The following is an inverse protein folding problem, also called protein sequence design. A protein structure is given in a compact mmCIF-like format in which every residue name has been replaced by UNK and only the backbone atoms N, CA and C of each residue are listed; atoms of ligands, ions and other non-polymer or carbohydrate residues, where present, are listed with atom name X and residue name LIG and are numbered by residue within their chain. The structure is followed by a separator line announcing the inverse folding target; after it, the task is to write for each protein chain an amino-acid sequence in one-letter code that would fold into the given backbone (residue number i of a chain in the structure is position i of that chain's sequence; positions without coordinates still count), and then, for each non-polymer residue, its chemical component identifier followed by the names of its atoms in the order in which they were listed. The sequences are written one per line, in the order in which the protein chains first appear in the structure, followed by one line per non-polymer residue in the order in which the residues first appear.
data_IF_443771985011
#
_entry.id   IF_443771985011
#
_cell.length_a   1.000
_cell.length_b   1.000
_cell.length_c   1.000
_cell.angle_alpha   90.00
_cell.angle_beta   90.00
_cell.angle_gamma   90.00
#
_symmetry.space_group_name_H-M   'P 1'
#
loop_
_entity.id
_entity.type
_entity.pdbx_description
1 polymer ?
#
# COMPACT_ATOMS: atom_id res chain seq x y z
N UNK A 1 8.54 -9.98 14.21
CA UNK A 1 8.68 -9.57 12.87
C UNK A 1 8.52 -8.33 12.26
N UNK A 2 7.57 -7.66 12.88
CA UNK A 2 7.10 -6.18 12.25
C UNK A 2 8.11 -5.66 12.38
N UNK A 3 8.39 -5.51 13.92
CA UNK A 3 9.61 -4.49 14.28
C UNK A 3 11.24 -4.54 13.32
N UNK A 4 11.30 -5.77 13.51
CA UNK A 4 12.64 -6.22 12.20
C UNK A 4 12.39 -5.47 10.79
N UNK A 5 11.12 -6.23 10.11
CA UNK A 5 11.32 -5.65 9.06
C UNK A 5 11.16 -3.35 9.08
N UNK A 6 10.33 -2.64 10.33
CA UNK A 6 10.86 -1.70 10.28
C UNK A 6 12.49 -0.92 10.33
N UNK A 7 12.73 -2.11 11.31
CA UNK A 7 14.41 -1.93 11.33
C UNK A 7 15.04 -1.85 10.00
N UNK A 8 15.21 -2.87 9.55
CA UNK A 8 15.38 -3.14 8.07
C UNK A 8 15.28 -2.21 7.14
N UNK A 9 13.94 -1.71 6.69
CA UNK A 9 13.65 -0.54 6.07
C UNK A 9 14.58 0.67 6.29
N UNK A 10 14.59 1.04 7.83
CA UNK A 10 15.32 1.86 8.50
C UNK A 10 16.54 1.93 8.15
N UNK A 11 17.37 1.17 8.20
CA UNK A 11 18.86 0.94 7.82
C UNK A 11 19.44 0.48 7.17
N UNK A 12 18.48 0.45 5.66
CA UNK A 12 18.89 0.47 4.18
C UNK A 12 18.06 2.40 3.71
N UNK A 13 17.61 2.48 4.18
CA UNK A 13 16.95 3.93 3.71
C UNK A 13 18.19 5.21 3.62
N UNK A 14 18.12 5.29 2.47
CA UNK A 14 19.53 6.36 2.22
C UNK A 14 20.98 5.87 1.76
N UNK A 15 20.86 4.44 1.49
CA UNK A 15 21.72 3.97 1.32
C UNK A 15 21.49 2.97 0.50
N UNK A 16 20.49 2.19 0.17
CA UNK A 16 19.85 1.06 -0.42
C UNK A 16 18.52 1.40 -1.21
N UNK A 17 17.80 0.82 -2.64
CA UNK A 17 16.59 0.21 -2.29
C UNK A 17 16.29 -0.82 -2.65
N UNK A 18 14.78 -1.00 -1.64
CA UNK A 18 13.93 -2.06 -1.93
C UNK A 18 13.49 -2.41 -3.22
N UNK A 19 13.72 -3.35 -4.07
CA UNK A 19 12.70 -3.89 -5.16
C UNK A 19 11.36 -4.68 -4.77
N UNK A 20 10.59 -3.62 -5.13
CA UNK A 20 9.15 -4.29 -5.38
C UNK A 20 7.95 -4.19 -6.41
N UNK A 21 7.57 -4.99 -5.98
CA UNK A 21 6.85 -5.82 -7.49
C UNK A 21 4.80 -5.26 -7.26
N UNK A 22 4.43 -4.37 -8.16
CA UNK A 22 2.62 -4.56 -7.28
C UNK A 22 2.43 -5.49 -8.71
N UNK A 23 1.29 -6.43 -8.34
CA UNK A 23 1.25 -7.79 -9.30
C UNK A 23 -0.29 -7.56 -9.18
N UNK A 24 -0.93 -8.55 -10.73
CA UNK A 24 -2.02 -8.39 -11.01
C UNK A 24 -2.97 -9.11 -9.95
N UNK A 25 -3.98 -8.98 -9.36
CA UNK A 25 -4.56 -9.83 -8.25
C UNK A 25 -4.67 -11.29 -8.61
N UNK A 26 -4.06 -12.19 -7.58
CA UNK A 26 -3.98 -13.69 -7.34
C UNK A 26 -3.10 -13.81 -8.37
N UNK A 27 -2.16 -13.37 -8.98
CA UNK A 27 -1.22 -13.78 -9.68
C UNK A 27 0.61 -13.50 -8.97
N UNK A 28 1.54 -13.95 -9.79
CA UNK A 28 3.20 -13.45 -9.63
C UNK A 28 3.60 -13.74 -11.23
N UNK A 29 2.63 -13.16 -12.17
CA UNK A 29 3.06 -13.36 -13.36
C UNK A 29 4.38 -12.20 -13.62
N UNK A 30 4.23 -10.66 -13.09
CA UNK A 30 4.85 -9.81 -13.15
C UNK A 30 6.07 -10.56 -12.42
N UNK A 31 6.22 -10.74 -11.35
CA UNK A 31 7.30 -11.25 -10.19
C UNK A 31 7.90 -12.52 -11.23
N UNK A 32 7.67 -13.69 -11.56
CA UNK A 32 7.91 -14.52 -12.23
C UNK A 32 9.05 -13.80 -13.94
N UNK A 33 7.93 -13.07 -14.40
CA UNK A 33 8.89 -12.94 -15.57
C UNK A 33 10.41 -11.87 -15.91
N UNK A 34 10.39 -11.21 -14.21
CA UNK A 34 11.19 -10.15 -13.88
C UNK A 34 12.62 -11.39 -13.22
N UNK A 35 11.98 -12.53 -12.52
CA UNK A 35 12.98 -13.21 -11.63
C UNK A 35 13.37 -13.77 -13.15
N UNK A 36 12.72 -14.24 -14.23
CA UNK A 36 13.35 -15.27 -15.35
C UNK A 36 14.09 -14.64 -16.38
N UNK A 37 13.79 -12.78 -16.37
CA UNK A 37 14.83 -11.88 -16.98
C UNK A 37 16.01 -11.44 -16.64
N UNK A 38 15.76 -11.46 -15.51
CA UNK A 38 17.08 -10.49 -14.40
C UNK A 38 18.25 -11.91 -13.94
N UNK A 39 17.30 -12.53 -13.22
CA UNK A 39 17.94 -13.78 -12.52
C UNK A 39 17.87 -13.61 -10.99
N UNK A 40 17.15 -12.51 -10.62
CA UNK A 40 16.64 -11.94 -9.11
C UNK A 40 14.97 -11.83 -9.34
N UNK A 41 14.93 -11.67 -7.77
CA UNK A 41 13.64 -11.86 -7.46
C UNK A 41 13.07 -10.74 -6.39
N UNK A 42 12.16 -9.63 -7.35
CA UNK A 42 11.98 -8.73 -6.08
C UNK A 42 11.94 -9.18 -4.43
N UNK A 43 12.08 -8.22 -3.93
CA UNK A 43 11.89 -8.25 -2.47
C UNK A 43 11.13 -8.25 -1.68
N UNK A 44 9.65 -7.17 -2.11
CA UNK A 44 8.56 -6.99 -1.68
C UNK A 44 7.29 -7.31 -3.14
N UNK A 45 6.25 -7.70 -2.63
CA UNK A 45 5.22 -8.11 -3.45
C UNK A 45 4.28 -7.23 -2.72
N UNK A 46 3.29 -6.40 -4.20
CA UNK A 46 2.49 -5.24 -3.24
C UNK A 46 1.13 -6.08 -4.43
N UNK A 47 0.05 -6.32 -3.45
CA UNK A 47 -1.21 -6.60 -3.95
C UNK A 47 -2.02 -5.76 -3.58
N UNK A 48 -3.22 -5.89 -3.72
CA UNK A 48 -4.51 -5.17 -3.57
C UNK A 48 -5.65 -5.53 -2.83
N UNK A 49 -6.14 -4.94 -1.79
CA UNK A 49 -7.40 -5.40 -1.17
C UNK A 49 -8.88 -5.05 -1.84
N UNK A 50 -8.66 -4.51 -2.84
CA UNK A 50 -9.95 -4.34 -3.57
C UNK A 50 -11.53 -5.12 -4.13
N UNK A 51 -11.22 -6.38 -3.74
CA UNK A 51 -11.85 -7.45 -3.95
C UNK A 51 -12.66 -7.87 -2.26
N UNK A 52 -11.51 -7.50 -1.28
CA UNK A 52 -11.43 -8.49 0.07
C UNK A 52 -13.02 -7.38 0.99
N UNK A 53 -13.33 -6.72 0.06
CA UNK A 53 -14.76 -5.51 0.92
C UNK A 53 -16.03 -6.40 0.56
N UNK A 54 -17.33 -6.42 1.79
CA UNK A 54 -18.80 -6.70 1.03
C UNK A 54 -19.10 -5.84 0.00
N UNK A 55 -18.79 -4.77 -0.34
CA UNK A 55 -19.00 -4.09 -1.44
C UNK A 55 -19.09 -4.59 -2.91
N UNK A 56 -17.92 -5.56 -2.67
CA UNK A 56 -17.48 -6.11 -3.83
C UNK A 56 -17.57 -7.73 -4.53
N UNK A 57 -17.85 -8.34 -3.28
CA UNK A 57 -17.72 -9.82 -3.04
C UNK A 57 -18.65 -10.69 -4.06
N UNK A 58 -19.46 -9.89 -4.25
CA UNK A 58 -20.14 -10.96 -5.50
C UNK A 58 -19.60 -11.02 -6.62
N UNK A 59 -19.33 -12.24 -6.98
CA UNK A 59 -18.66 -12.67 -8.17
C UNK A 59 -16.96 -12.54 -8.16
N UNK A 60 -16.29 -11.63 -7.14
CA UNK A 60 -15.07 -11.81 -6.87
C UNK A 60 -14.54 -12.10 -5.73
N UNK A 61 -14.96 -13.06 -5.05
CA UNK A 61 -14.90 -13.31 -3.81
C UNK A 61 -13.57 -14.32 -4.33
N UNK A 62 -13.56 -15.39 -5.17
CA UNK A 62 -12.05 -15.71 -5.61
C UNK A 62 -11.06 -15.40 -6.08
N UNK A 63 -11.15 -14.12 -6.26
CA UNK A 63 -9.77 -13.24 -6.66
C UNK A 63 -9.50 -12.76 -5.04
N UNK A 64 -10.03 -12.55 -4.66
CA UNK A 64 -9.77 -11.67 -3.18
C UNK A 64 -9.03 -13.55 -2.79
N UNK A 65 -9.40 -14.82 -2.54
CA UNK A 65 -9.23 -15.44 -1.79
C UNK A 65 -7.81 -15.88 -2.65
N UNK A 66 -7.82 -16.03 -3.50
CA UNK A 66 -6.52 -16.31 -4.37
C UNK A 66 -5.32 -14.97 -4.03
N UNK A 67 -5.81 -13.73 -4.16
CA UNK A 67 -4.75 -12.30 -3.71
C UNK A 67 -3.99 -12.63 -2.08
N UNK A 68 -4.82 -13.32 -1.29
CA UNK A 68 -4.41 -13.88 0.02
C UNK A 68 -3.57 -14.75 0.04
N UNK A 69 -3.94 -15.57 -0.01
CA UNK A 69 -3.56 -16.94 -0.46
C UNK A 69 -1.69 -16.95 -1.25
N UNK A 70 -1.96 -16.19 -2.16
CA UNK A 70 -0.25 -16.07 -2.74
C UNK A 70 0.35 -14.93 -2.01
N UNK A 71 -0.26 -13.77 -0.89
CA UNK A 71 0.60 -12.98 -0.28
C UNK A 71 0.86 -13.75 0.95
N UNK A 72 0.32 -14.59 1.81
CA UNK A 72 0.48 -15.37 2.50
C UNK A 72 1.80 -16.40 2.43
N UNK A 73 1.54 -16.95 1.36
CA UNK A 73 2.34 -17.90 0.60
C UNK A 73 3.84 -17.22 0.51
N UNK A 74 4.08 -15.98 -0.49
CA UNK A 74 5.28 -14.78 -0.31
C UNK A 74 5.92 -14.39 1.05
N UNK A 75 5.16 -14.09 2.05
CA UNK A 75 5.36 -13.79 3.30
C UNK A 75 5.66 -15.06 4.27
N UNK A 76 5.46 -16.09 4.22
CA UNK A 76 5.55 -17.47 4.86
C UNK A 76 7.32 -17.64 4.13
N UNK A 77 7.60 -17.62 2.90
CA UNK A 77 8.85 -17.92 2.11
C UNK A 77 9.72 -16.32 2.11
N UNK A 78 9.51 -15.74 3.12
CA UNK A 78 10.78 -14.49 3.97
C UNK A 78 10.60 -13.52 3.05
N UNK A 79 9.51 -13.37 2.13
CA UNK A 79 9.37 -11.84 1.16
C UNK A 79 8.52 -10.66 1.87
N UNK A 80 8.52 -9.55 1.72
CA UNK A 80 7.90 -8.45 2.24
C UNK A 80 6.61 -8.40 1.10
N UNK A 81 5.58 -8.51 2.05
CA UNK A 81 4.08 -8.57 2.02
C UNK A 81 3.54 -6.65 1.84
N UNK A 82 2.93 -6.15 0.75
CA UNK A 82 2.51 -5.14 0.87
C UNK A 82 1.30 -5.32 0.10
N UNK A 83 -0.31 -3.86 0.73
CA UNK A 83 -1.37 -4.11 0.04
C UNK A 83 -1.33 -2.95 -0.06
N UNK A 84 -1.69 -2.48 -1.43
CA UNK A 84 -2.65 -1.30 -1.34
C UNK A 84 -4.31 -1.34 -1.05
N UNK A 85 -5.08 -0.43 -1.09
CA UNK A 85 -6.20 -0.82 -1.41
C UNK A 85 -7.46 0.41 -2.09
N UNK A 86 -7.29 -0.21 -3.67
CA UNK A 86 -8.44 0.80 -3.95
C UNK A 86 -9.75 -0.09 -3.66
N UNK A 87 -10.14 0.75 -2.45
CA UNK A 87 -11.79 0.82 -1.86
C UNK A 87 -12.92 0.89 -3.40
N UNK A 88 -13.53 -0.14 -3.31
CA UNK A 88 -14.53 -0.03 -4.33
C UNK A 88 -15.53 0.64 -3.14
N UNK A 89 -16.41 1.69 -3.57
CA UNK A 89 -17.12 2.34 -2.58
C UNK A 89 -18.08 1.07 -2.04
N UNK A 90 -18.56 1.26 -0.81
CA UNK A 90 -19.49 0.53 -0.01
C UNK A 90 -20.71 0.55 -0.15
N UNK A 91 -21.41 1.53 -1.09
CA UNK A 91 -22.96 1.52 -1.54
C UNK A 91 -23.09 2.44 -3.17
N UNK A 92 -24.07 1.40 -3.33
CA UNK A 92 -24.38 2.57 -4.83
C UNK A 92 -23.66 1.08 -5.74
N UNK A 93 -23.72 2.42 -7.04
CA UNK A 93 -22.72 1.53 -8.04
C UNK A 93 -21.43 2.14 -7.71
N UNK A 94 -21.02 0.38 -7.13
CA UNK A 94 -19.79 0.19 -6.70
C UNK A 94 -18.81 0.38 -7.58
N UNK A 95 -17.56 1.77 -7.61
CA UNK A 95 -16.47 1.66 -8.16
C UNK A 95 -15.77 2.66 -6.98
N UNK A 96 -14.49 2.55 -7.74
CA UNK A 96 -13.29 3.22 -6.57
C UNK A 96 -13.02 5.07 -7.29
N UNK A 97 -13.16 4.86 -8.65
CA UNK A 97 -13.38 5.98 -9.03
C UNK A 97 -15.16 7.11 -8.84
N UNK A 98 -14.62 8.29 -8.79
CA UNK A 98 -15.61 9.32 -8.28
C UNK A 98 -16.84 9.69 -9.44
N UNK A 99 -16.48 9.68 -10.62
CA UNK A 99 -17.40 9.94 -11.82
C UNK A 99 -18.06 8.49 -12.26
N UNK A 100 -17.69 7.74 -11.50
CA UNK A 100 -18.24 6.24 -11.92
C UNK A 100 -19.26 5.38 -10.67
N UNK A 101 -18.77 6.57 -9.25
CA UNK A 101 -19.23 5.92 -7.82
C UNK A 101 -20.33 6.67 -7.60
N UNK A 102 -21.46 6.27 -6.78
CA UNK A 102 -22.46 7.00 -6.30
C UNK A 102 -22.53 7.53 -5.13
N UNK A 103 -21.26 7.03 -3.97
CA UNK A 103 -20.97 6.99 -2.95
C UNK A 103 -20.31 8.36 -2.34
N UNK A 104 -21.07 8.95 -1.28
CA UNK A 104 -20.35 10.91 -0.79
C UNK A 104 -20.07 10.72 0.14
N UNK A 105 -18.81 10.77 0.56
CA UNK A 105 -17.81 10.72 1.76
C UNK A 105 -18.94 11.39 2.60
N UNK A 106 -18.51 12.77 2.26
CA UNK A 106 -19.28 13.78 3.04
C UNK A 106 -20.55 13.26 3.90
N UNK A 107 -21.26 12.55 2.90
CA UNK A 107 -22.76 11.95 4.05
C UNK A 107 -22.36 10.55 4.81
N UNK A 108 -20.99 10.36 5.12
CA UNK A 108 -20.24 9.27 5.97
C UNK A 108 -20.11 9.74 7.45
N UNK A 109 -19.17 11.17 7.18
CA UNK A 109 -18.73 11.72 8.29
C UNK A 109 -19.71 11.78 9.77
N UNK A 110 -19.24 11.67 10.45
CA UNK A 110 -19.58 12.36 11.98
C UNK A 110 -18.57 12.60 12.62
N UNK A 111 -18.89 13.34 13.68
CA UNK A 111 -18.21 14.38 14.80
C UNK A 111 -18.27 13.05 16.09
N UNK A 112 -18.70 11.83 16.30
CA UNK A 112 -18.94 10.95 16.81
C UNK A 112 -17.94 10.03 17.08
N UNK A 113 -16.82 9.38 18.27
CA UNK A 113 -15.98 8.47 17.83
C UNK A 113 -17.00 7.05 17.77
N UNK A 114 -16.59 6.44 16.58
CA UNK A 114 -17.26 5.27 16.51
C UNK A 114 -16.00 4.38 15.93
N UNK A 115 -14.88 4.77 16.29
CA UNK A 115 -13.67 3.64 16.18
C UNK A 115 -13.79 2.04 16.68
N UNK A 116 -14.43 2.41 18.17
CA UNK A 116 -14.66 1.21 19.13
C UNK A 116 -15.88 0.32 19.00
N UNK A 117 -17.35 1.07 18.43
CA UNK A 117 -18.17 0.72 18.52
C UNK A 117 -18.27 -0.81 18.12
N UNK A 118 -19.18 -1.00 18.31
CA UNK A 118 -19.75 -2.73 18.22
C UNK A 118 -20.84 -2.92 17.14
N UNK A 119 -21.68 -3.62 17.08
CA UNK A 119 -23.03 -3.67 15.59
C UNK A 119 -23.72 -3.57 16.62
N UNK A 120 -23.98 -3.93 17.78
CA UNK A 120 -25.56 -3.52 18.88
C UNK A 120 -25.11 -1.63 18.82
N UNK A 121 -24.12 -1.06 19.53
CA UNK A 121 -23.76 0.11 19.17
C UNK A 121 -24.13 0.69 18.08
N UNK A 122 -23.43 0.86 17.13
CA UNK A 122 -23.79 1.51 15.58
C UNK A 122 -25.09 1.42 15.60
N UNK A 123 -25.34 0.02 15.57
CA UNK A 123 -27.30 -0.03 14.99
C UNK A 123 -28.04 1.02 15.72
N UNK A 124 -27.96 1.30 17.09
CA UNK A 124 -28.34 1.89 17.60
C UNK A 124 -28.31 3.14 17.44
N UNK A 125 -27.34 3.65 16.92
CA UNK A 125 -26.72 5.05 16.93
C UNK A 125 -27.72 5.72 15.50
N UNK A 126 -27.66 4.09 14.83
CA UNK A 126 -28.16 4.53 13.25
C UNK A 126 -29.57 4.74 13.71
N UNK A 127 -30.18 4.44 14.37
CA UNK A 127 -31.55 3.87 14.57
C UNK A 127 -31.79 5.35 15.18
N UNK A 128 -31.24 6.03 15.81
CA UNK A 128 -31.18 7.48 16.39
C UNK A 128 -31.27 8.45 15.51
N UNK A 129 -30.25 8.46 14.55
CA UNK A 129 -30.20 9.13 13.37
C UNK A 129 -28.87 10.07 13.98
N UNK A 130 -28.54 8.99 14.72
CA UNK A 130 -26.87 9.90 15.05
C UNK A 130 -25.46 9.67 13.98
N UNK A 131 -25.81 8.66 12.91
CA UNK A 131 -24.75 8.38 12.01
C UNK A 131 -25.99 8.09 10.84
N UNK A 132 -24.95 8.14 9.91
CA UNK A 132 -25.48 7.94 8.95
C UNK A 132 -25.32 6.14 8.34
N UNK A 133 -26.71 5.58 7.14
CA UNK A 133 -26.39 4.38 6.80
C UNK A 133 -24.85 4.39 6.27
N UNK A 134 -24.39 5.20 5.63
CA UNK A 134 -22.63 5.54 4.78
C UNK A 134 -22.24 4.94 5.92
N UNK A 135 -22.10 5.99 7.02
CA UNK A 135 -21.47 5.31 8.07
C UNK A 135 -20.60 3.96 8.79
N UNK A 136 -22.26 3.02 8.80
CA UNK A 136 -22.12 1.88 9.12
C UNK A 136 -21.88 0.88 7.86
N UNK A 137 -22.01 0.89 6.39
CA UNK A 137 -21.67 0.93 5.59
C UNK A 137 -19.88 0.97 5.38
N UNK A 138 -19.04 2.06 5.93
CA UNK A 138 -17.44 2.23 5.82
C UNK A 138 -17.19 1.27 6.89
N UNK A 139 -18.11 0.86 7.88
CA UNK A 139 -17.08 0.20 9.00
C UNK A 139 -17.22 -1.33 8.95
N UNK A 140 -18.41 -1.61 8.36
CA UNK A 140 -18.25 -3.07 7.59
C UNK A 140 -17.35 -3.28 6.83
N UNK A 141 -16.94 -1.78 5.38
CA UNK A 141 -15.74 -2.76 4.89
C UNK A 141 -14.45 -2.55 5.63
N UNK A 142 -14.30 -1.67 6.15
CA UNK A 142 -12.90 -1.49 7.21
C UNK A 142 -12.76 -3.21 7.79
N UNK A 143 -14.18 -3.71 8.56
CA UNK A 143 -13.92 -4.54 9.64
C UNK A 143 -14.05 -5.84 8.82
N UNK A 144 -14.55 -5.99 7.43
CA UNK A 144 -13.91 -6.83 6.22
C UNK A 144 -12.34 -6.96 6.10
N UNK A 145 -12.04 -5.89 5.81
CA UNK A 145 -10.17 -5.88 5.13
C UNK A 145 -9.38 -6.18 6.86
N UNK A 146 -9.79 -5.53 7.84
CA UNK A 146 -9.33 -5.88 8.54
C UNK A 146 -9.35 -7.56 9.24
N UNK A 147 -10.52 -8.28 9.02
CA UNK A 147 -10.05 -9.92 9.08
C UNK A 147 -9.33 -10.26 8.19
N UNK A 148 -8.92 -9.90 6.78
CA UNK A 148 -8.33 -10.39 5.91
C UNK A 148 -6.80 -10.17 6.29
N UNK A 149 -6.64 -8.73 7.16
CA UNK A 149 -5.19 -8.40 7.49
C UNK A 149 -4.72 -9.12 8.69
N UNK A 150 -5.71 -9.50 9.64
CA UNK A 150 -5.36 -10.11 10.86
C UNK A 150 -4.64 -12.17 10.85
N UNK A 151 -5.25 -12.26 9.37
CA UNK A 151 -4.83 -13.77 8.79
C UNK A 151 -2.72 -13.82 8.34
N UNK A 152 -2.44 -12.45 8.39
CA UNK A 152 -1.67 -12.52 8.14
C UNK A 152 -0.92 -11.75 9.56
N UNK A 153 -1.11 -11.04 10.45
CA UNK A 153 -1.12 -11.25 11.87
C UNK A 153 -1.15 -12.47 12.86
N UNK A 154 -2.35 -13.36 12.56
CA UNK A 154 -2.16 -14.73 12.78
C UNK A 154 -0.53 -15.78 12.51
N UNK A 155 -0.10 -15.07 11.63
CA UNK A 155 1.54 -16.04 11.05
C UNK A 155 2.17 -15.12 11.42
N UNK A 156 2.31 -14.13 11.91
CA UNK A 156 3.54 -13.08 12.47
C UNK A 156 4.59 -12.45 10.87
N UNK A 157 2.90 -11.89 10.52
CA UNK A 157 3.68 -11.96 8.79
C UNK A 157 3.64 -10.05 9.08
N UNK A 158 4.69 -9.06 8.75
CA UNK A 158 4.10 -7.94 8.74
C UNK A 158 3.88 -7.98 7.49
N UNK A 159 2.77 -6.41 7.45
CA UNK A 159 1.98 -6.08 5.90
C UNK A 159 2.60 -4.69 5.80
N UNK A 160 3.15 -4.37 5.00
CA UNK A 160 2.66 -2.56 4.77
C UNK A 160 1.93 -2.22 3.98
N UNK A 161 0.83 -1.54 4.82
CA UNK A 161 -0.45 -1.37 4.04
C UNK A 161 -0.25 0.02 3.99
N UNK A 162 -0.85 0.70 2.53
CA UNK A 162 -1.34 1.58 1.93
C UNK A 162 -2.35 1.45 1.29
N UNK A 163 -3.40 1.80 2.34
CA UNK A 163 -4.90 2.33 1.61
C UNK A 163 -5.21 3.90 1.64
N UNK A 164 -6.09 3.62 0.12
CA UNK A 164 -6.86 4.78 -0.31
C UNK A 164 -5.90 5.58 -0.63
N UNK A 165 -5.18 5.32 -1.82
CA UNK A 165 -3.85 6.05 -2.25
C UNK A 165 -4.39 7.25 -3.37
N UNK A 166 -3.37 7.95 -3.00
CA UNK A 166 -3.75 9.45 -3.72
C UNK A 166 -5.21 10.50 -3.18
N UNK A 167 -5.25 10.42 -2.19
CA UNK A 167 -6.86 11.28 -1.39
C UNK A 167 -6.33 12.90 -1.75
N UNK A 168 -5.54 12.98 -2.34
CA UNK A 168 -5.68 14.64 -2.79
C UNK A 168 -6.02 14.76 -4.52
N UNK A 169 -5.96 13.17 -4.53
CA UNK A 169 -6.78 13.01 -6.33
C UNK A 169 -8.46 13.43 -6.15
N UNK A 170 -8.78 14.14 -7.10
CA UNK A 170 -10.03 14.08 -7.04
C UNK A 170 -11.13 12.81 -7.70
N UNK A 171 -9.87 12.32 -8.44
CA UNK A 171 -10.54 10.40 -9.40
C UNK A 171 -10.91 10.01 -8.39
N UNK A 172 -10.73 9.90 -7.29
CA UNK A 172 -11.62 8.89 -6.20
C UNK A 172 -12.40 9.19 -5.51
N UNK A 173 -13.47 8.02 -5.32
CA UNK A 173 -14.35 8.56 -3.82
C UNK A 173 -14.18 9.04 -3.05
N UNK A 174 -12.96 8.85 -2.33
CA UNK A 174 -12.32 9.07 -0.80
C UNK A 174 -11.49 10.74 -1.35
N UNK A 175 -11.29 11.28 -2.51
CA UNK A 175 -10.53 12.40 -2.58
C UNK A 175 -11.59 13.80 -2.56
N UNK A 176 -11.31 14.53 -2.96
CA UNK A 176 -12.07 16.10 -3.00
C UNK A 176 -12.34 16.71 -1.82
N UNK A 177 -11.49 15.93 -0.33
CA UNK A 177 -12.01 16.64 0.75
C UNK A 177 -11.07 16.53 1.25
N UNK A 178 -10.01 17.34 2.16
CA UNK A 178 -8.88 17.16 2.90
C UNK A 178 -9.77 16.52 4.35
N UNK A 179 -10.70 17.81 4.36
CA UNK A 179 -11.38 17.18 6.12
C UNK A 179 -11.84 15.52 5.76
N UNK A 180 -12.56 15.38 4.96
CA UNK A 180 -13.44 13.84 5.01
C UNK A 180 -12.14 13.01 5.03
N UNK A 181 -11.26 13.49 4.25
CA UNK A 181 -9.98 12.21 3.70
C UNK A 181 -9.65 11.42 5.41
N UNK A 182 -8.90 12.64 5.93
CA UNK A 182 -8.32 12.42 7.35
C UNK A 182 -9.15 11.87 8.03
N UNK A 183 -10.15 12.46 8.57
CA UNK A 183 -11.11 11.89 9.20
C UNK A 183 -11.51 10.00 8.69
N UNK A 184 -11.65 9.97 7.79
CA UNK A 184 -11.71 8.70 6.89
C UNK A 184 -10.49 7.60 7.49
N UNK A 185 -8.86 8.37 7.11
CA UNK A 185 -8.29 8.02 7.57
C UNK A 185 -7.70 7.24 8.69
N UNK A 186 -8.10 8.29 9.82
CA UNK A 186 -7.93 8.13 11.28
C UNK A 186 -9.13 7.14 11.73
N UNK A 187 -10.27 6.91 11.09
CA UNK A 187 -11.48 6.23 11.68
C UNK A 187 -10.57 4.77 11.24
N UNK A 188 -10.56 4.51 10.28
CA UNK A 188 -9.72 3.46 10.22
C UNK A 188 -8.37 3.05 10.33
N UNK A 189 -7.79 4.00 10.58
CA UNK A 189 -6.68 3.68 11.32
C UNK A 189 -6.62 2.74 13.01
N UNK A 190 -7.62 4.13 13.73
CA UNK A 190 -7.90 3.41 15.07
C UNK A 190 -8.62 2.36 15.11
N UNK A 191 -9.65 2.21 14.30
CA UNK A 191 -10.40 0.70 13.86
C UNK A 191 -9.72 -0.30 14.15
N UNK A 192 -8.56 -0.69 12.81
CA UNK A 192 -7.65 -1.72 12.67
C UNK A 192 -6.78 -1.68 13.94
N UNK A 193 -6.07 -1.06 14.30
CA UNK A 193 -5.33 -0.69 15.46
C UNK A 193 -5.99 -1.26 17.10
N UNK A 194 -7.21 -0.22 17.07
CA UNK A 194 -7.80 -0.60 18.52
C UNK A 194 -8.75 -1.57 18.57
N UNK A 195 -9.43 -1.85 17.48
CA UNK A 195 -10.59 -2.58 18.05
C UNK A 195 -9.99 -3.94 17.28
N UNK A 196 -9.03 -3.82 16.79
CA UNK A 196 -8.88 -5.35 15.90
C UNK A 196 -7.70 -5.76 16.41
N UNK A 197 -6.75 -5.09 16.99
CA UNK A 197 -5.35 -4.79 17.04
C UNK A 197 -4.55 -5.44 16.73
N UNK A 198 -4.65 -5.00 15.21
CA UNK A 198 -3.63 -5.90 14.25
C UNK A 198 -2.39 -4.42 14.42
N UNK A 199 -1.43 -5.35 14.95
CA UNK A 199 -0.33 -4.65 15.59
C UNK A 199 0.92 -4.66 14.30
N UNK A 200 0.60 -5.51 13.45
CA UNK A 200 1.45 -6.14 12.38
C UNK A 200 1.45 -4.88 10.95
N UNK A 201 0.71 -3.86 11.22
CA UNK A 201 0.58 -3.09 9.64
C UNK A 201 1.85 -2.46 9.78
N UNK A 202 2.25 -1.75 8.30
CA UNK A 202 3.18 -0.55 8.68
C UNK A 202 2.19 0.59 7.42
N UNK A 203 1.63 1.41 8.40
CA UNK A 203 1.49 2.31 7.54
C UNK A 203 1.76 3.51 6.61
N UNK A 204 1.38 2.91 5.55
CA UNK A 204 1.89 4.31 4.49
C UNK A 204 0.85 5.13 3.78
N UNK A 205 1.07 6.26 4.21
CA UNK A 205 0.21 7.64 3.36
C UNK A 205 0.80 7.62 2.02
N UNK A 206 0.10 7.52 0.93
CA UNK A 206 0.54 7.65 -0.39
C UNK A 206 -0.49 9.01 -1.15
N UNK A 207 -0.04 10.38 -0.77
CA UNK A 207 -0.25 11.43 -1.58
C UNK A 207 0.94 12.58 -1.62
N UNK A 208 0.67 13.49 -2.28
CA UNK A 208 1.88 15.02 -2.25
C UNK A 208 0.85 15.83 -1.51
N UNK A 209 -0.27 16.22 -1.40
CA UNK A 209 -0.05 17.44 -0.90
C UNK A 209 -0.19 17.51 0.65
N UNK A 210 0.40 17.99 1.31
CA UNK A 210 0.47 18.12 3.14
C UNK A 210 -1.29 18.78 3.44
N UNK A 211 -1.78 19.06 2.64
CA UNK A 211 -3.36 19.40 3.77
C UNK A 211 -4.21 17.68 3.61
N UNK A 212 -3.64 17.02 2.85
CA UNK A 212 -4.53 15.69 2.89
C UNK A 212 -3.64 14.86 4.22
N UNK A 213 -2.50 15.25 4.24
CA UNK A 213 -1.80 14.61 5.18
C UNK A 213 -2.34 13.75 6.77
N UNK A 214 -2.53 13.07 6.97
CA UNK A 214 -3.16 12.19 8.20
C UNK A 214 -2.36 13.05 9.49
N UNK A 215 -1.65 13.16 9.88
CA UNK A 215 -0.90 13.33 11.14
C UNK A 215 0.56 12.46 10.87
N UNK A 216 1.55 12.81 11.76
CA UNK A 216 2.75 12.09 12.29
C UNK A 216 2.26 10.53 12.95
N UNK A 217 1.69 10.44 13.75
CA UNK A 217 0.79 9.45 14.54
C UNK A 217 0.12 8.33 13.91
N UNK A 218 -0.28 9.13 12.33
CA UNK A 218 -1.16 8.29 11.84
C UNK A 218 -0.69 6.85 10.72
N UNK A 219 0.43 7.69 10.22
CA UNK A 219 1.63 6.73 9.28
C UNK A 219 2.97 6.68 9.77
N UNK A 220 3.30 5.55 9.29
CA UNK A 220 4.65 5.09 9.52
C UNK A 220 5.61 5.98 7.93
N UNK A 221 5.25 5.62 7.25
CA UNK A 221 5.98 5.72 5.72
C UNK A 221 5.02 7.17 4.89
N UNK A 222 6.05 7.87 4.07
CA UNK A 222 5.10 8.70 2.94
C UNK A 222 5.26 8.57 1.88
N UNK A 223 4.17 7.81 0.94
CA UNK A 223 4.59 7.39 -0.51
C UNK A 223 4.27 7.71 -1.72
N UNK A 224 4.47 8.01 -2.78
CA UNK A 224 3.71 8.80 -3.88
C UNK A 224 4.04 7.84 -5.18
N UNK A 225 3.01 7.68 -5.87
CA UNK A 225 2.96 6.80 -7.26
C UNK A 225 3.46 7.68 -8.27
N UNK A 226 4.12 7.19 -8.98
CA UNK A 226 4.64 8.45 -10.71
C UNK A 226 4.80 7.65 -11.72
N UNK A 227 3.58 7.77 -12.85
CA UNK A 227 3.18 7.54 -13.71
C UNK A 227 3.99 8.43 -14.81
N UNK A 228 4.88 8.88 -14.47
CA UNK A 228 5.88 9.35 -16.07
C UNK A 228 7.07 8.82 -16.30
N UNK A 229 7.18 8.34 -17.69
CA UNK A 229 7.78 7.63 -18.60
C UNK A 229 9.35 8.18 -18.45
N UNK A 230 9.67 8.06 -17.38
CA UNK A 230 11.12 9.16 -16.94
C UNK A 230 11.94 7.79 -15.71
N UNK A 231 13.54 7.28 -16.30
CA UNK A 231 14.29 6.96 -15.05
C UNK A 231 14.58 7.98 -14.08
N UNK A 232 13.98 8.94 -13.68
CA UNK A 232 14.50 9.60 -12.62
C UNK A 232 13.74 9.59 -11.81
N UNK A 233 15.05 9.61 -10.63
CA UNK A 233 14.62 9.53 -9.16
C UNK A 233 13.90 10.47 -8.39
N UNK A 234 13.33 11.15 -8.87
CA UNK A 234 12.28 12.39 -8.61
C UNK A 234 12.50 13.40 -7.47
N UNK A 235 14.01 13.80 -7.18
CA UNK A 235 14.72 14.10 -6.20
C UNK A 235 13.64 15.65 -6.00
N UNK A 236 13.69 16.29 -6.38
CA UNK A 236 12.38 17.36 -6.57
C UNK A 236 11.44 17.03 -5.23
N UNK A 237 10.68 15.63 -5.95
CA UNK A 237 9.49 14.96 -4.89
C UNK A 237 9.94 14.79 -3.45
N UNK A 238 10.82 14.00 -3.75
CA UNK A 238 11.66 13.30 -2.68
C UNK A 238 11.71 14.48 -1.39
N UNK A 239 12.25 15.47 -2.10
CA UNK A 239 12.40 16.80 -1.27
C UNK A 239 11.81 17.27 -0.51
N UNK A 240 10.46 17.34 -1.25
CA UNK A 240 9.10 18.19 -0.86
C UNK A 240 8.55 17.39 0.07
N UNK A 241 8.60 16.35 0.20
CA UNK A 241 8.27 14.69 0.99
C UNK A 241 8.58 14.91 2.28
N UNK A 242 10.40 15.05 2.27
CA UNK A 242 11.02 15.19 3.30
C UNK A 242 10.69 16.23 4.11
N UNK A 243 9.99 17.61 3.45
CA UNK A 243 10.25 18.76 3.76
C UNK A 243 8.73 18.64 4.69
N UNK A 244 7.78 17.98 4.57
CA UNK A 244 6.07 17.92 5.01
C UNK A 244 5.95 17.87 6.11
N UNK A 245 7.59 17.08 7.28
CA UNK A 245 6.89 16.39 8.57
C UNK A 245 8.43 17.03 9.42
N UNK A 246 7.96 17.56 10.50
CA UNK A 246 8.60 17.55 11.69
C UNK A 246 9.63 16.22 12.03
N UNK A 247 8.98 15.07 12.18
CA UNK A 247 9.51 14.09 12.09
C UNK A 247 10.10 13.37 11.07
N UNK A 248 11.16 12.90 11.46
CA UNK A 248 11.83 12.41 9.32
C UNK A 248 10.73 11.33 9.63
N UNK A 249 10.39 10.65 8.22
CA UNK A 249 9.25 9.78 7.86
C UNK A 249 10.59 8.84 6.93
N UNK A 250 10.06 7.71 6.38
CA UNK A 250 10.67 6.81 5.16
C UNK A 250 9.64 7.22 3.95
N UNK A 251 10.29 7.52 2.85
CA UNK A 251 9.36 7.58 1.52
C UNK A 251 9.84 6.81 0.91
N UNK A 252 8.83 6.54 -0.39
CA UNK A 252 8.95 5.52 -1.08
C UNK A 252 7.92 5.77 -2.49
N UNK A 253 8.45 5.04 -3.30
CA UNK A 253 8.18 5.09 -4.72
C UNK A 253 6.75 3.78 -4.23
N UNK A 254 5.90 4.50 -4.13
CA UNK A 254 4.59 2.94 -3.83
C UNK A 254 3.80 2.70 -5.40
N UNK A 255 4.09 3.24 -6.17
CA UNK A 255 3.79 2.44 -7.57
C UNK A 255 4.65 3.63 -8.97
N UNK A 256 5.13 2.88 -10.02
CA UNK A 256 5.55 3.90 -10.77
C UNK A 256 5.14 2.96 -12.02
N UNK A 257 5.48 3.58 -13.57
CA UNK A 257 5.55 2.84 -14.64
C UNK A 257 6.79 2.55 -14.92
N UNK A 258 7.41 3.27 -14.88
CA UNK A 258 9.25 3.39 -15.42
C UNK A 258 9.74 3.27 -14.42
N UNK A 259 10.68 2.05 -13.66
CA UNK A 259 11.58 1.98 -12.96
C UNK A 259 12.84 3.28 -12.94
N UNK A 260 12.68 3.82 -11.69
CA UNK A 260 13.43 5.19 -11.45
C UNK A 260 15.13 4.00 -10.79
N UNK A 261 16.21 4.42 -11.49
CA UNK A 261 17.78 3.86 -11.27
C UNK A 261 18.03 4.41 -10.15
N UNK A 262 18.46 3.37 -9.03
CA UNK A 262 19.26 3.26 -8.07
C UNK A 262 19.94 4.19 -8.39
N UNK A 263 20.97 4.12 -9.06
CA UNK A 263 22.59 4.75 -9.72
C UNK A 263 21.64 6.69 -9.13
N UNK A 264 21.07 6.82 -10.08
CA UNK A 264 20.31 8.44 -10.12
C UNK A 264 19.73 8.45 -8.92
N UNK A 265 18.95 7.41 -8.30
CA UNK A 265 19.03 8.11 -7.05
C UNK A 265 20.09 8.43 -6.11
N UNK A 266 20.94 7.41 -5.75
CA UNK A 266 22.35 8.07 -5.26
C UNK A 266 23.02 9.03 -5.71
N UNK A 267 23.09 9.30 -7.23
CA UNK A 267 23.47 10.97 -7.54
C UNK A 267 23.19 11.72 -6.94
N UNK A 268 21.68 11.67 -7.04
CA UNK A 268 20.39 13.00 -6.99
C UNK A 268 20.45 13.52 -5.39
N UNK A 269 20.97 12.30 -4.57
CA UNK A 269 20.29 12.19 -3.11
C UNK A 269 18.88 12.02 -2.94
N UNK A 270 18.58 11.18 -3.89
CA UNK A 270 17.46 10.99 -3.39
C UNK A 270 17.04 8.98 -3.50
N UNK A 271 17.91 8.82 -2.25
CA UNK A 271 17.55 7.36 -1.96
C UNK A 271 16.15 6.74 -1.12
N UNK A 272 15.27 6.56 -2.41
CA UNK A 272 13.63 6.21 -1.63
C UNK A 272 13.83 4.54 -1.02
N UNK A 273 13.15 4.46 -0.14
CA UNK A 273 13.19 3.14 0.61
C UNK A 273 12.96 1.93 0.15
N UNK A 274 11.91 2.31 -1.29
CA UNK A 274 11.56 0.86 -2.35
C UNK A 274 11.01 1.85 -3.03
N UNK A 275 10.92 1.04 -4.28
CA UNK A 275 10.04 1.27 -5.67
C UNK A 275 9.16 -0.06 -6.17
N UNK A 276 8.03 -0.14 -5.96
CA UNK A 276 6.67 -0.75 -6.53
C UNK A 276 6.84 -0.33 -8.05
N UNK A 277 6.92 -1.38 -9.02
CA UNK A 277 6.62 -1.07 -10.42
C UNK A 277 5.13 -1.40 -10.79
N UNK A 278 4.30 -0.78 -11.34
CA UNK A 278 3.02 -1.01 -12.23
C UNK A 278 2.69 -2.31 -12.54
N UNK A 279 1.81 -2.54 -12.37
CA UNK A 279 1.24 -4.70 -12.45
C UNK A 279 0.97 -4.39 -14.21
N UNK A 280 0.55 -5.71 -14.67
CA UNK A 280 0.28 -5.75 -16.03
C UNK A 280 0.97 -5.33 -17.32
N UNK A 281 0.67 -4.47 -17.87
CA UNK A 281 1.27 -3.82 -18.97
C UNK A 281 2.35 -2.91 -18.64
N UNK A 282 2.51 -2.66 -17.36
CA UNK A 282 3.64 -2.06 -17.13
C UNK A 282 4.85 -2.66 -16.88
N UNK A 283 4.73 -4.28 -16.87
CA UNK A 283 5.67 -5.39 -16.60
C UNK A 283 5.41 -6.05 -17.49
N UNK A 284 4.55 -7.07 -17.59
CA UNK A 284 4.41 -7.96 -18.67
C UNK A 284 3.26 -7.86 -20.02
N UNK A 285 3.31 -8.22 -20.84
CA UNK A 285 2.75 -8.73 -22.02
C UNK A 285 1.38 -9.37 -21.90
N UNK A 286 0.34 -9.34 -22.89
CA UNK A 286 -0.71 -10.14 -22.39
C UNK A 286 -0.45 -11.48 -22.70
N UNK A 287 0.80 -11.87 -23.14
CA UNK A 287 1.18 -13.54 -23.14
C UNK A 287 2.35 -13.98 -22.25
N UNK A 288 2.65 -12.94 -21.26
CA UNK A 288 3.31 -13.15 -19.86
C UNK A 288 4.63 -13.25 -20.06
N UNK A 289 4.73 -12.31 -21.70
CA UNK A 289 6.57 -12.34 -21.06
C UNK A 289 6.80 -10.68 -20.67
N UNK A 290 8.37 -9.87 -20.95
CA UNK A 290 8.44 -8.86 -20.39
C UNK A 290 8.12 -7.89 -21.62
N UNK A 291 7.17 -6.74 -20.92
CA UNK A 291 7.16 -5.63 -21.55
C UNK A 291 8.30 -4.57 -21.69
N UNK A 292 8.79 -4.16 -22.55
CA UNK A 292 9.48 -3.53 -22.45
C UNK A 292 8.72 -1.70 -22.62
N UNK A 293 7.69 -1.80 -22.51
CA UNK A 293 6.77 -0.46 -22.70
C UNK A 293 7.64 0.82 -22.24
N UNK A 294 7.66 0.74 -20.52
CA UNK A 294 8.13 2.12 -19.79
C UNK A 294 9.60 1.13 -19.36
N UNK A 295 10.41 0.01 -19.28
CA UNK A 295 11.81 0.20 -18.71
C UNK A 295 11.95 -1.07 -19.85
N UNK A 296 13.16 -0.73 -20.26
CA UNK A 296 13.77 -1.53 -20.99
C UNK A 296 14.21 -3.06 -20.69
N UNK A 297 14.58 -4.23 -21.23
CA UNK A 297 15.01 -4.68 -20.27
C UNK A 297 16.65 -5.13 -19.85
N UNK A 298 17.38 -3.99 -20.59
CA UNK A 298 18.57 -4.04 -20.26
C UNK A 298 18.74 -2.95 -18.67
N UNK A 299 17.56 -2.46 -18.98
CA UNK A 299 17.55 -1.18 -17.72
C UNK A 299 16.97 -2.37 -16.85
N UNK A 300 15.93 -2.46 -16.47
CA UNK A 300 15.69 -3.92 -15.80
C UNK A 300 16.08 -4.78 -15.31
N UNK A 301 17.13 -5.33 -16.12
CA UNK A 301 18.88 -6.18 -15.59
C UNK A 301 19.34 -5.33 -15.07
N UNK A 302 20.20 -4.27 -15.37
CA UNK A 302 20.56 -3.49 -15.00
C UNK A 302 20.45 -2.79 -13.05
N UNK A 303 18.92 -2.82 -13.16
CA UNK A 303 18.72 -2.14 -11.88
C UNK A 303 18.57 -3.17 -11.02
N UNK A 304 18.17 -4.40 -11.12
CA UNK A 304 18.16 -5.71 -10.23
C UNK A 304 18.87 -6.47 -9.99
N UNK A 305 20.48 -6.38 -10.85
CA UNK A 305 21.66 -6.45 -10.41
C UNK A 305 22.58 -5.31 -9.84
N UNK A 306 22.15 -4.55 -9.34
CA UNK A 306 22.11 -2.88 -8.81
C UNK A 306 22.86 -3.51 -7.28
N UNK A 307 24.30 -2.98 -6.77
CA UNK A 307 24.72 -3.46 -5.32
C UNK A 307 23.59 -2.20 -4.71
N UNK A 308 22.77 -1.44 -5.04
CA UNK A 308 22.28 -0.47 -4.78
C UNK A 308 20.76 -0.97 -4.32
N UNK A 309 20.65 -2.26 -4.94
CA UNK A 309 18.73 -2.41 -5.31
C UNK A 309 18.99 -3.74 -4.62
N UNK A 310 17.99 -3.93 -3.45
CA UNK A 310 17.53 -5.10 -2.12
C UNK A 310 16.59 -5.72 -2.91
N UNK A 311 17.27 -7.52 -3.25
CA UNK A 311 16.38 -8.30 -4.10
C UNK A 311 16.26 -9.57 -2.77
N UNK A 312 14.99 -10.38 -2.59
CA UNK A 312 14.44 -11.35 -2.09
C UNK A 312 15.72 -12.32 -1.89
N UNK A 313 16.38 -12.62 -2.32
CA UNK A 313 17.88 -13.11 -1.98
C UNK A 313 18.75 -12.43 -0.57
N UNK A 314 18.63 -11.34 -0.39
CA UNK A 314 19.15 -10.84 0.37
C UNK A 314 18.63 -10.07 1.46
N UNK A 315 17.08 -10.78 1.95
CA UNK A 315 16.46 -10.46 2.79
C UNK A 315 16.98 -11.13 4.48
N UNK A 316 16.65 -10.26 5.32
CA UNK A 316 17.15 -11.28 6.66
C UNK A 316 16.26 -11.91 7.18
N UNK A 317 16.50 -12.88 7.94
CA UNK A 317 15.35 -13.07 8.72
C UNK A 317 14.99 -11.91 9.94
N UNK A 318 13.88 -11.32 9.51
CA UNK A 318 13.03 -10.23 10.10
C UNK A 318 13.01 -10.60 12.16
N UNK A 319 12.42 -11.75 12.14
CA UNK A 319 12.60 -11.90 13.86
C UNK A 319 13.86 -11.85 14.21
N UNK A 320 14.66 -12.33 13.98
CA UNK A 320 16.20 -12.24 14.16
C UNK A 320 16.92 -10.92 14.13
N UNK A 321 16.84 -10.76 12.94
CA UNK A 321 17.19 -8.66 12.53
C UNK A 321 16.51 -7.72 13.17
N UNK A 322 15.17 -8.51 14.49
CA UNK A 322 14.77 -7.11 15.16
C UNK A 322 15.73 -7.12 16.90
N UNK A 323 16.57 -7.91 16.81
CA UNK A 323 17.66 -8.26 18.18
C UNK A 323 18.90 -7.88 17.95
N UNK A 324 19.24 -7.46 16.34
CA UNK A 324 20.60 -7.39 16.30
C UNK A 324 21.44 -5.78 16.72
N UNK A 325 22.30 -5.98 17.71
CA UNK A 325 22.73 -4.57 17.99
C UNK A 325 23.79 -3.71 16.91
N UNK A 326 23.66 -2.74 16.76
CA UNK A 326 24.41 -1.66 15.53
C UNK A 326 25.81 -2.35 15.56
#
# INVERSE_FOLDING_TARGET
MTLGLKKFLADNYGKRVIAGQTVTPGSNAEIDAITRETGRTPAMRTGDLMFCTPSKYEGTKEYADNEVAAALEWGRNGGIVSFGWHWYAPEGKSDYYADTSTFVLGDAVTDRDISMADDEELKTLQESGLISEQTVLLLKDIDAAAEVLDKFRGENIPVIFQPIPDGDSSMYWWGGSAENYKWLWKLMFQRMDKYHGLNNLIWVWNGSSGDYFPGEDYCDVIGQSFYENSPSPFAGRFSALAGMTDVPKLLAVTNCDRLPSPDYMRRDSAMWSWFSAGSGNCMITNNGELSEKYTSWQNLHDIYNSELCVTLDELPDFEEYAFQEE
#
